data_IF_172713535228
#
_entry.id   IF_172713535228
#
_cell.length_a   1.000
_cell.length_b   1.000
_cell.length_c   1.000
_cell.angle_alpha   90.00
_cell.angle_beta   90.00
_cell.angle_gamma   90.00
#
_symmetry.space_group_name_H-M   'P 1'
#
loop_
_entity.id
_entity.type
_entity.pdbx_description
1 polymer ?
#
# COMPACT_ATOMS: atom_id res chain seq x y z
N UNK A 1 -24.64 -31.33 -26.37
CA UNK A 1 -23.74 -29.89 -25.76
C UNK A 1 -23.04 -30.16 -24.49
N UNK A 2 -22.57 -30.09 -23.92
CA UNK A 2 -21.82 -30.10 -22.51
C UNK A 2 -21.41 -28.70 -22.76
N UNK A 3 -21.49 -27.39 -22.00
CA UNK A 3 -20.84 -26.48 -22.24
C UNK A 3 -20.29 -26.26 -21.13
N UNK A 4 -19.19 -25.98 -20.86
CA UNK A 4 -17.92 -26.32 -20.02
C UNK A 4 -17.81 -25.00 -19.26
N UNK A 5 -19.04 -24.63 -18.66
CA UNK A 5 -18.85 -23.40 -17.67
C UNK A 5 -17.64 -23.44 -16.61
N UNK A 6 -16.74 -22.80 -16.56
CA UNK A 6 -15.32 -23.15 -15.59
C UNK A 6 -15.52 -22.92 -14.35
N UNK A 7 -15.01 -23.75 -13.20
CA UNK A 7 -15.72 -23.57 -12.09
C UNK A 7 -15.62 -22.49 -11.79
N UNK A 8 -16.32 -22.24 -10.45
CA UNK A 8 -16.69 -20.45 -9.92
C UNK A 8 -15.64 -20.64 -8.98
N UNK A 9 -14.72 -19.74 -9.50
CA UNK A 9 -13.27 -19.11 -8.59
C UNK A 9 -14.24 -18.31 -7.70
N UNK A 10 -14.61 -18.10 -6.56
CA UNK A 10 -15.05 -16.76 -5.81
C UNK A 10 -13.40 -15.60 -6.56
N UNK A 11 -14.09 -14.62 -7.01
CA UNK A 11 -12.92 -13.83 -7.33
C UNK A 11 -12.34 -13.45 -5.73
N UNK A 12 -11.41 -13.83 -5.61
CA UNK A 12 -10.20 -13.82 -4.61
C UNK A 12 -9.26 -12.78 -5.43
N UNK A 13 -10.07 -11.34 -5.48
CA UNK A 13 -9.18 -10.53 -5.35
C UNK A 13 -8.30 -9.87 -4.26
N UNK A 14 -8.32 -11.05 -3.40
CA UNK A 14 -7.70 -10.65 -1.62
C UNK A 14 -6.11 -10.71 -1.83
N UNK A 15 -5.65 -9.55 -1.75
CA UNK A 15 -3.66 -9.35 -1.66
C UNK A 15 -3.71 -10.73 -1.10
N UNK A 16 -3.35 -11.62 -1.15
CA UNK A 16 -2.51 -12.87 -0.07
C UNK A 16 -1.33 -12.04 0.52
N UNK A 17 -0.99 -11.59 1.54
CA UNK A 17 -0.46 -10.85 2.16
C UNK A 17 0.92 -11.85 2.67
N UNK A 18 2.24 -11.22 2.30
CA UNK A 18 3.28 -12.04 2.40
C UNK A 18 3.59 -12.57 3.79
N UNK A 19 3.88 -13.74 4.05
CA UNK A 19 4.68 -14.00 5.21
C UNK A 19 6.38 -13.26 5.06
N UNK A 20 6.44 -12.25 5.51
CA UNK A 20 7.42 -11.72 5.63
C UNK A 20 8.16 -12.04 6.85
N UNK A 21 8.63 -12.64 7.03
CA UNK A 21 9.93 -13.24 8.22
C UNK A 21 9.90 -12.69 9.53
N UNK A 22 8.61 -12.44 9.99
CA UNK A 22 8.27 -11.21 11.52
C UNK A 22 9.28 -10.02 11.47
N UNK A 23 10.06 -9.48 9.72
CA UNK A 23 10.32 -8.46 10.50
C UNK A 23 9.53 -7.29 9.30
N UNK A 24 8.93 -6.35 10.21
CA UNK A 24 8.20 -5.22 9.68
C UNK A 24 9.40 -4.14 8.68
N UNK A 25 8.72 -4.13 7.70
CA UNK A 25 9.36 -3.17 6.68
C UNK A 25 9.03 -1.53 6.15
N UNK A 26 9.92 -0.66 5.90
CA UNK A 26 9.55 0.51 5.43
C UNK A 26 9.94 0.84 4.14
N UNK A 27 9.11 1.34 2.95
CA UNK A 27 9.31 1.32 1.55
C UNK A 27 8.81 2.96 1.30
N UNK A 28 10.20 4.00 0.77
CA UNK A 28 9.57 5.46 0.72
C UNK A 28 9.96 5.95 -0.59
N UNK A 29 8.96 6.62 -1.61
CA UNK A 29 8.75 7.05 -2.59
C UNK A 29 8.75 8.83 -1.90
N UNK A 30 9.64 9.61 -3.07
CA UNK A 30 9.61 10.81 -3.36
C UNK A 30 9.08 11.31 -4.60
N UNK A 31 8.33 11.57 -5.11
CA UNK A 31 7.66 12.31 -6.66
C UNK A 31 7.28 13.72 -6.14
N UNK A 32 8.16 14.40 -7.67
CA UNK A 32 7.54 15.44 -7.60
C UNK A 32 6.10 16.14 -8.28
N UNK A 33 5.54 14.98 -8.87
CA UNK A 33 4.12 15.30 -9.81
C UNK A 33 3.66 13.55 -9.41
N UNK A 34 3.45 13.49 -8.15
CA UNK A 34 2.07 12.13 -7.61
C UNK A 34 2.19 10.91 -8.40
N UNK A 35 3.15 10.72 -9.48
CA UNK A 35 2.87 9.35 -9.77
C UNK A 35 4.18 9.31 -10.12
N UNK A 36 5.14 8.47 -9.74
CA UNK A 36 6.72 7.55 -10.51
C UNK A 36 6.67 6.63 -10.09
N UNK A 37 6.81 5.93 -10.76
CA UNK A 37 7.58 4.16 -10.68
C UNK A 37 6.88 3.13 -10.24
N UNK A 38 5.86 2.56 -11.04
CA UNK A 38 4.61 1.05 -11.47
C UNK A 38 6.18 0.34 -11.22
N UNK A 39 7.14 0.11 -10.33
CA UNK A 39 7.69 -0.67 -10.73
C UNK A 39 6.67 -1.92 -9.92
N UNK A 40 7.58 -3.43 -9.97
CA UNK A 40 7.31 -4.44 -9.32
C UNK A 40 7.34 -4.36 -7.72
N UNK A 41 8.23 -3.44 -6.97
CA UNK A 41 8.45 -3.17 -5.24
C UNK A 41 7.45 -2.68 -5.25
N UNK A 42 7.04 -1.18 -5.80
CA UNK A 42 5.64 -0.68 -5.62
C UNK A 42 4.65 -1.50 -5.95
N UNK A 43 4.25 -2.50 -6.53
CA UNK A 43 2.88 -3.03 -6.02
C UNK A 43 3.07 -3.98 -5.40
N UNK A 44 4.29 -4.63 -4.99
CA UNK A 44 4.02 -5.07 -3.45
C UNK A 44 3.96 -4.49 -2.08
N UNK A 45 4.66 -3.34 -2.53
CA UNK A 45 4.36 -2.15 -1.15
C UNK A 45 2.81 -2.13 -0.92
N UNK A 46 2.63 -1.30 -2.10
CA UNK A 46 0.87 -1.47 -2.11
C UNK A 46 -0.06 -2.05 -1.65
N UNK A 47 0.45 -3.18 -2.44
CA UNK A 47 -0.36 -4.27 -1.72
C UNK A 47 -0.37 -4.98 -0.45
N UNK A 48 0.96 -5.17 0.11
CA UNK A 48 1.17 -6.05 1.52
C UNK A 48 1.11 -5.13 2.16
N UNK A 49 1.07 -3.94 2.34
CA UNK A 49 1.54 -2.44 3.66
C UNK A 49 0.23 -2.97 4.48
N UNK A 50 0.61 -2.16 6.14
CA UNK A 50 -0.50 -2.62 7.09
C UNK A 50 -1.15 -0.79 6.82
N UNK A 51 -0.10 -0.02 6.68
CA UNK A 51 -0.16 1.62 6.56
C UNK A 51 0.54 2.33 5.23
N UNK A 52 -0.06 3.34 4.86
CA UNK A 52 0.23 3.79 3.63
C UNK A 52 0.38 5.36 4.55
N UNK A 53 1.73 5.89 4.16
CA UNK A 53 1.28 7.96 4.83
C UNK A 53 2.03 8.33 3.69
N UNK A 54 1.16 9.56 2.91
CA UNK A 54 1.50 10.52 2.07
C UNK A 54 1.22 11.78 2.68
N UNK A 55 2.39 12.14 2.47
CA UNK A 55 3.12 13.59 3.13
C UNK A 55 3.25 14.60 2.13
N UNK A 56 2.21 15.33 2.26
CA UNK A 56 2.15 17.03 1.53
C UNK A 56 1.48 18.00 1.91
N UNK A 57 2.09 19.11 2.11
CA UNK A 57 0.77 20.26 2.05
C UNK A 57 -0.34 20.68 1.59
N UNK A 58 -0.68 20.14 0.34
CA UNK A 58 -1.15 20.43 -0.30
C UNK A 58 -2.54 19.16 -0.29
N UNK A 59 -3.65 19.44 -0.20
CA UNK A 59 -5.13 18.90 0.25
C UNK A 59 -5.83 17.89 -0.82
N UNK A 60 -5.67 18.95 -2.58
CA UNK A 60 -5.99 18.56 -3.58
C UNK A 60 -5.08 17.48 -4.02
N UNK A 61 -3.67 17.49 -4.07
CA UNK A 61 -2.62 16.77 -4.45
C UNK A 61 -2.67 15.55 -3.42
N UNK A 62 -3.17 15.54 -2.25
CA UNK A 62 -3.03 14.43 -1.01
C UNK A 62 -4.82 13.43 -1.71
N UNK A 63 -5.69 14.31 -1.87
CA UNK A 63 -7.37 13.57 -2.24
C UNK A 63 -6.74 13.06 -3.90
N UNK A 64 -5.98 13.31 -4.55
CA UNK A 64 -5.57 12.48 -6.15
C UNK A 64 -4.85 11.43 -5.94
N UNK A 65 -3.69 11.67 -5.07
CA UNK A 65 -3.01 10.23 -4.64
C UNK A 65 -3.47 9.46 -3.44
N UNK A 66 -4.57 9.63 -3.03
CA UNK A 66 -5.45 8.77 -2.04
C UNK A 66 -6.49 7.87 -3.17
N UNK A 67 -6.99 8.49 -3.87
CA UNK A 67 -7.61 7.61 -4.86
C UNK A 67 -7.05 7.23 -5.98
N UNK A 68 -5.72 7.70 -6.60
CA UNK A 68 -4.95 6.62 -7.51
C UNK A 68 -4.12 5.49 -6.37
N UNK A 69 -4.01 5.56 -5.37
CA UNK A 69 -3.69 4.25 -4.90
C UNK A 69 -4.70 3.42 -4.00
N UNK A 70 -5.63 3.54 -4.27
CA UNK A 70 -6.71 2.85 -3.95
C UNK A 70 -7.20 1.93 -5.48
N UNK A 71 -7.09 2.99 -6.37
CA UNK A 71 -7.56 2.66 -8.04
C UNK A 71 -6.41 1.51 -8.06
N UNK A 72 -5.25 1.33 -7.69
CA UNK A 72 -4.30 0.77 -8.05
C UNK A 72 -4.21 -0.28 -7.15
N UNK A 73 -5.44 -0.51 -6.34
CA UNK A 73 -5.27 -1.75 -5.26
C UNK A 73 -4.56 -1.68 -4.25
N UNK A 74 -4.42 -0.50 -3.11
CA UNK A 74 -4.50 -0.47 -2.20
C UNK A 74 -4.88 -0.96 -0.69
N UNK A 75 -4.60 -1.78 -0.04
CA UNK A 75 -5.34 -2.77 0.93
C UNK A 75 -5.57 -1.73 1.75
N UNK A 76 -4.42 -1.14 2.66
CA UNK A 76 -3.84 -0.60 3.99
C UNK A 76 -4.72 0.75 3.89
N UNK A 77 -4.42 1.59 4.88
CA UNK A 77 -5.15 2.59 5.40
C UNK A 77 -4.04 3.79 5.31
N UNK A 78 -4.90 4.38 3.98
CA UNK A 78 -3.76 5.32 3.31
C UNK A 78 -4.27 6.56 4.46
N UNK A 79 -3.10 7.20 4.85
CA UNK A 79 -3.48 8.54 5.67
C UNK A 79 -2.69 9.54 4.98
N UNK A 80 -2.72 10.81 5.77
CA UNK A 80 -1.99 12.02 5.26
C UNK A 80 -1.73 12.72 6.57
N UNK A 81 -0.63 13.13 6.15
CA UNK A 81 0.67 13.78 7.05
C UNK A 81 0.88 14.88 6.29
N UNK A 82 0.24 15.78 6.78
CA UNK A 82 0.24 17.67 6.58
C UNK A 82 2.08 18.44 7.20
N UNK A 83 2.40 18.24 5.97
CA UNK A 83 3.96 18.49 6.31
C UNK A 83 4.55 19.17 5.06
N UNK A 84 5.24 20.58 5.15
CA UNK A 84 5.74 21.24 3.97
C UNK A 84 6.83 20.77 3.67
N UNK A 85 6.48 20.29 2.52
CA UNK A 85 7.91 19.92 1.78
C UNK A 85 8.80 20.58 1.26
N UNK A 86 10.00 20.51 0.94
CA UNK A 86 11.09 21.74 0.58
C UNK A 86 10.86 22.70 -0.73
N UNK A 87 10.13 21.57 -1.35
CA UNK A 87 9.37 21.82 -2.91
C UNK A 87 7.56 21.89 -3.01
N UNK A 88 6.96 22.45 -3.54
CA UNK A 88 5.74 22.75 -3.48
C UNK A 88 4.89 21.59 -3.88
N UNK A 89 5.48 21.03 -5.02
CA UNK A 89 4.74 19.47 -5.57
C UNK A 89 5.81 18.51 -5.13
N UNK A 90 6.41 18.68 -4.36
CA UNK A 90 6.85 16.91 -3.53
C UNK A 90 5.64 16.43 -2.65
N UNK A 91 5.66 15.05 -3.11
CA UNK A 91 5.40 14.39 -2.11
C UNK A 91 6.21 13.32 -1.93
N UNK A 92 5.81 12.89 -0.95
CA UNK A 92 6.31 11.71 0.00
C UNK A 92 5.34 10.89 0.48
N UNK A 93 5.86 9.52 -0.58
CA UNK A 93 4.80 8.48 -0.03
C UNK A 93 5.63 7.30 0.73
N UNK A 94 4.90 7.02 1.86
CA UNK A 94 5.66 5.89 3.06
C UNK A 94 4.52 4.51 3.40
N UNK A 95 5.08 3.11 3.00
CA UNK A 95 4.88 2.23 2.83
C UNK A 95 5.09 1.71 3.82
N UNK A 96 4.38 1.22 4.96
CA UNK A 96 4.78 0.39 6.08
C UNK A 96 4.16 -0.75 6.52
N UNK A 97 4.98 -1.68 6.71
CA UNK A 97 4.44 -3.48 7.27
C UNK A 97 5.00 -3.22 8.72
N UNK A 98 4.02 -3.52 9.62
CA UNK A 98 4.34 -4.08 11.13
C UNK A 98 5.05 -5.09 11.55
N UNK A 99 6.07 -5.08 12.08
CA UNK A 99 6.28 -6.37 12.45
C UNK A 99 5.17 -7.06 13.40
N UNK A 100 5.42 -7.99 12.74
CA UNK A 100 4.10 -8.83 13.39
C UNK A 100 4.41 -9.64 14.73
N UNK A 101 4.78 -9.71 15.99
CA UNK A 101 5.09 -10.37 16.81
C UNK A 101 4.46 -11.48 16.83
N UNK A 102 4.79 -12.62 16.86
CA UNK A 102 4.50 -14.04 16.94
C UNK A 102 4.19 -13.73 18.73
N UNK A 103 3.17 -13.67 19.11
CA UNK A 103 2.81 -13.72 20.51
C UNK A 103 2.63 -15.44 20.78
N UNK A 104 4.32 -16.27 21.09
CA UNK A 104 3.84 -17.57 21.17
C UNK A 104 3.26 -18.12 22.54
N UNK A 105 1.85 -17.79 22.30
CA UNK A 105 0.85 -17.94 23.90
C UNK A 105 0.54 -19.55 23.82
N UNK A 106 2.01 -20.78 23.96
CA UNK A 106 2.03 -21.79 24.20
C UNK A 106 2.67 -22.00 25.48
N UNK A 107 2.76 -20.60 26.77
CA UNK A 107 3.19 -21.44 27.49
C UNK A 107 1.84 -21.47 28.72
N UNK A 108 0.58 -22.24 28.99
CA UNK A 108 -0.01 -22.32 30.53
C UNK A 108 -0.02 -23.64 30.36
#
# INVERSE_FOLDING_TARGET
MINPSLPYVPDFHGVIKSDVSGKGWVYEITSLSGVQARTPTFYYALAHADRIVVTTHDAGLWFRIRDLLKMEGATAVVEWRNEKSFLPEQVKIVFIKAQNEVKNDWKK
#
